data_IF_290153467624
#
_entry.id   IF_290153467624
#
_cell.length_a   1.000
_cell.length_b   1.000
_cell.length_c   1.000
_cell.angle_alpha   90.00
_cell.angle_beta   90.00
_cell.angle_gamma   90.00
#
_symmetry.space_group_name_H-M   'P 1'
#
loop_
_entity.id
_entity.type
_entity.pdbx_description
1 polymer ?
#
# COMPACT_ATOMS: atom_id res chain seq x y z
N UNK A 1 -59.85 -33.35 22.57
CA UNK A 1 -58.57 -32.84 21.38
C UNK A 1 -58.10 -31.69 21.73
N UNK A 2 -56.65 -31.86 22.48
CA UNK A 2 -55.70 -30.70 22.56
C UNK A 2 -54.48 -31.10 22.39
N UNK A 3 -54.12 -32.10 21.66
CA UNK A 3 -52.85 -32.61 20.90
C UNK A 3 -51.87 -32.12 19.47
N UNK A 4 -52.67 -31.57 18.85
CA UNK A 4 -52.36 -31.05 17.37
C UNK A 4 -51.34 -29.64 18.08
N UNK A 5 -51.78 -28.75 18.84
CA UNK A 5 -51.19 -27.35 19.08
C UNK A 5 -50.14 -27.48 19.80
N UNK A 6 -49.89 -28.54 20.54
CA UNK A 6 -48.54 -29.05 21.32
C UNK A 6 -47.61 -29.01 20.35
N UNK A 7 -47.42 -30.29 19.52
CA UNK A 7 -47.30 -30.35 17.75
C UNK A 7 -46.47 -28.98 17.30
N UNK A 8 -47.26 -28.50 16.90
CA UNK A 8 -47.30 -27.51 16.31
C UNK A 8 -46.42 -26.09 16.62
N UNK A 9 -46.29 -26.06 18.28
CA UNK A 9 -45.69 -24.93 18.75
C UNK A 9 -44.23 -25.51 18.98
N UNK A 10 -44.04 -26.92 19.30
CA UNK A 10 -42.78 -27.34 19.23
C UNK A 10 -42.16 -27.54 17.90
N UNK A 11 -42.82 -27.66 16.81
CA UNK A 11 -42.22 -27.27 15.47
C UNK A 11 -41.61 -26.45 15.31
N UNK A 12 -42.63 -25.18 15.48
CA UNK A 12 -42.31 -23.26 15.01
C UNK A 12 -41.15 -23.25 16.15
N UNK A 13 -41.16 -23.34 17.32
CA UNK A 13 -40.16 -23.15 18.31
C UNK A 13 -38.87 -23.90 17.86
N UNK A 14 -38.68 -25.28 17.42
CA UNK A 14 -37.46 -25.97 16.75
C UNK A 14 -37.09 -25.42 15.15
N UNK A 15 -38.04 -24.89 14.31
CA UNK A 15 -38.13 -23.99 13.03
C UNK A 15 -37.37 -23.05 13.54
N UNK A 16 -37.36 -22.49 14.72
CA UNK A 16 -37.11 -20.82 14.84
C UNK A 16 -35.19 -21.00 15.31
N UNK A 17 -35.11 -22.15 16.33
CA UNK A 17 -33.80 -22.12 16.64
C UNK A 17 -33.06 -22.40 15.64
N UNK A 18 -33.29 -23.82 14.54
CA UNK A 18 -32.94 -24.01 13.10
C UNK A 18 -32.13 -22.43 12.61
N UNK A 19 -33.21 -21.63 12.45
CA UNK A 19 -32.90 -21.13 11.98
C UNK A 19 -32.21 -19.49 12.61
N UNK A 20 -31.84 -19.58 13.36
CA UNK A 20 -30.90 -19.13 14.43
C UNK A 20 -29.33 -19.26 14.09
N UNK A 21 -29.70 -20.53 14.52
CA UNK A 21 -28.30 -21.41 13.96
C UNK A 21 -27.68 -21.53 12.43
N UNK A 22 -28.66 -21.35 11.92
CA UNK A 22 -28.20 -21.58 10.34
C UNK A 22 -27.54 -19.38 10.22
N UNK A 23 -28.40 -18.56 10.74
CA UNK A 23 -27.93 -17.08 10.44
C UNK A 23 -26.76 -17.17 11.31
N UNK A 24 -26.64 -17.86 12.60
CA UNK A 24 -25.25 -17.28 13.22
C UNK A 24 -24.36 -18.10 12.22
N UNK A 25 -24.55 -19.38 12.12
CA UNK A 25 -23.54 -20.55 11.28
C UNK A 25 -23.31 -19.44 9.99
N UNK A 26 -24.65 -18.80 8.72
CA UNK A 26 -23.79 -18.52 7.77
C UNK A 26 -22.84 -16.72 8.12
N UNK A 27 -23.32 -16.60 9.13
CA UNK A 27 -22.13 -15.32 10.00
C UNK A 27 -21.06 -16.03 10.39
N UNK A 28 -20.90 -16.71 10.84
CA UNK A 28 -19.29 -17.24 11.34
C UNK A 28 -18.92 -18.16 10.10
N UNK A 29 -19.65 -18.10 9.21
CA UNK A 29 -19.05 -18.75 7.95
C UNK A 29 -18.53 -17.92 6.74
N UNK A 30 -18.86 -16.67 7.07
CA UNK A 30 -18.95 -15.62 6.52
C UNK A 30 -17.50 -14.89 7.04
N UNK A 31 -17.52 -15.00 8.52
CA UNK A 31 -16.37 -13.96 9.30
C UNK A 31 -14.84 -15.35 9.18
N UNK A 32 -15.29 -16.33 9.00
CA UNK A 32 -14.20 -17.55 8.64
C UNK A 32 -13.79 -17.36 7.12
N UNK A 33 -14.58 -17.21 6.48
CA UNK A 33 -14.11 -16.66 4.21
C UNK A 33 -13.67 -15.16 4.74
N UNK A 34 -13.80 -14.66 5.59
CA UNK A 34 -12.82 -13.30 5.25
C UNK A 34 -11.33 -13.93 5.96
N UNK A 35 -10.65 -14.03 4.84
CA UNK A 35 -9.20 -14.37 5.22
C UNK A 35 -8.71 -13.75 6.21
N UNK A 36 -9.01 -14.26 7.17
CA UNK A 36 -7.71 -14.32 8.16
C UNK A 36 -6.39 -14.34 7.42
N UNK A 37 -5.62 -13.10 7.02
CA UNK A 37 -4.95 -12.98 6.32
C UNK A 37 -4.02 -14.69 5.94
N UNK A 38 -4.41 -14.44 4.06
CA UNK A 38 -3.65 -15.25 3.88
C UNK A 38 -1.94 -15.94 3.92
N UNK A 39 -1.92 -16.51 5.44
CA UNK A 39 -0.86 -17.20 6.05
C UNK A 39 -0.67 -18.30 5.02
N UNK A 40 -0.63 -18.36 3.56
CA UNK A 40 -0.21 -18.97 2.93
C UNK A 40 1.51 -18.81 3.54
N UNK A 41 2.05 -19.99 3.36
CA UNK A 41 3.14 -20.17 4.32
C UNK A 41 4.63 -19.32 3.40
N UNK A 42 4.33 -18.28 3.52
CA UNK A 42 5.51 -17.64 3.25
C UNK A 42 6.41 -17.52 4.75
N UNK A 43 7.22 -18.05 4.84
CA UNK A 43 8.48 -18.32 5.35
C UNK A 43 9.04 -16.50 6.04
N UNK A 44 8.88 -16.29 6.80
CA UNK A 44 8.85 -14.39 7.08
C UNK A 44 9.92 -14.14 6.31
N UNK A 45 9.43 -13.32 5.48
CA UNK A 45 10.58 -13.09 4.20
C UNK A 45 10.95 -11.57 5.31
N UNK A 46 12.56 -12.21 5.32
CA UNK A 46 13.84 -11.23 5.71
C UNK A 46 13.36 -10.04 5.02
N UNK A 47 13.56 -10.47 3.70
CA UNK A 47 13.21 -8.94 2.44
C UNK A 47 12.18 -8.99 1.90
N UNK A 48 11.24 -8.32 1.30
CA UNK A 48 10.09 -8.30 0.14
C UNK A 48 11.07 -7.47 -1.33
N UNK A 49 10.77 -8.31 -2.41
CA UNK A 49 11.93 -7.77 -3.73
C UNK A 49 10.41 -6.37 -3.99
N UNK A 50 10.87 -5.18 -3.83
CA UNK A 50 10.06 -4.14 -4.68
C UNK A 50 10.28 -4.06 -5.62
N UNK A 51 9.36 -3.80 -6.64
CA UNK A 51 9.80 -3.54 -7.85
C UNK A 51 9.01 -2.07 -8.33
N UNK A 52 9.82 -1.28 -8.72
CA UNK A 52 9.38 0.28 -8.71
C UNK A 52 9.09 0.39 -10.81
N UNK A 53 8.01 0.44 -11.10
CA UNK A 53 7.73 0.77 -12.31
C UNK A 53 7.20 2.44 -12.68
N UNK A 54 8.21 2.69 -13.78
CA UNK A 54 7.47 3.75 -14.40
C UNK A 54 6.82 3.81 -15.81
N UNK A 55 5.74 4.24 -15.53
CA UNK A 55 5.07 4.05 -16.92
C UNK A 55 4.80 5.62 -17.19
N UNK A 56 5.46 6.05 -17.93
CA UNK A 56 5.89 7.73 -18.69
C UNK A 56 4.40 7.68 -19.29
N UNK A 57 3.97 9.02 -19.43
CA UNK A 57 2.52 9.26 -20.40
C UNK A 57 3.37 9.41 -22.14
N UNK A 58 2.54 8.65 -22.85
CA UNK A 58 3.60 8.33 -23.70
C UNK A 58 4.53 9.53 -24.82
N UNK A 59 4.55 11.24 -24.09
CA UNK A 59 5.22 11.55 -24.62
C UNK A 59 6.63 11.95 -24.13
N UNK A 60 7.38 11.02 -23.53
CA UNK A 60 8.30 11.31 -22.46
C UNK A 60 9.13 10.02 -22.79
N UNK A 61 9.00 8.86 -23.50
CA UNK A 61 9.71 7.40 -23.85
C UNK A 61 10.62 7.52 -24.51
N UNK A 62 11.70 9.47 -24.10
CA UNK A 62 12.80 9.05 -25.24
C UNK A 62 13.97 9.21 -24.63
N UNK A 63 13.87 10.02 -23.29
CA UNK A 63 14.65 10.26 -22.62
C UNK A 63 15.74 9.63 -21.61
N UNK A 64 17.11 9.15 -22.01
CA UNK A 64 17.69 8.18 -20.58
C UNK A 64 17.07 8.01 -19.50
N UNK A 65 16.22 7.56 -19.53
CA UNK A 65 15.51 7.87 -17.61
C UNK A 65 16.33 7.29 -16.50
N UNK A 66 17.49 7.92 -16.04
CA UNK A 66 18.01 7.65 -15.27
C UNK A 66 17.57 8.67 -14.05
N UNK A 67 16.39 7.88 -13.40
CA UNK A 67 15.89 8.42 -12.44
C UNK A 67 15.96 8.27 -11.18
N UNK A 68 16.55 8.67 -10.19
CA UNK A 68 17.27 8.45 -8.77
C UNK A 68 15.22 8.29 -8.06
N UNK A 69 15.53 7.17 -7.14
CA UNK A 69 13.95 6.72 -6.27
C UNK A 69 14.78 6.36 -4.92
N UNK A 70 14.47 7.03 -3.73
CA UNK A 70 14.91 6.95 -2.57
C UNK A 70 13.53 6.89 -1.90
N UNK A 71 13.82 5.48 -0.92
CA UNK A 71 12.57 4.86 0.04
C UNK A 71 13.40 5.38 1.41
N UNK A 72 12.22 5.70 2.30
CA UNK A 72 12.22 5.63 3.18
C UNK A 72 11.62 5.33 4.26
N UNK A 73 11.94 4.22 5.56
CA UNK A 73 11.39 3.83 6.71
C UNK A 73 10.84 4.72 7.79
N UNK A 74 9.58 5.15 7.43
CA UNK A 74 8.97 6.42 8.17
C UNK A 74 7.49 5.85 8.32
N UNK A 75 7.09 6.92 9.93
CA UNK A 75 5.81 6.86 9.87
C UNK A 75 5.19 7.80 9.07
N UNK A 76 4.45 7.11 8.02
CA UNK A 76 3.73 7.26 6.79
C UNK A 76 2.34 8.25 7.52
N UNK A 77 2.00 7.80 8.73
CA UNK A 77 1.18 9.20 9.16
C UNK A 77 1.53 9.76 9.81
N UNK A 78 2.75 10.01 10.00
CA UNK A 78 3.84 11.55 10.15
C UNK A 78 3.85 12.62 9.09
N UNK A 79 4.36 11.86 8.38
CA UNK A 79 4.16 12.17 6.53
C UNK A 79 3.45 13.02 6.20
N UNK A 80 2.39 12.35 6.11
CA UNK A 80 0.95 12.66 5.92
C UNK A 80 0.08 13.79 6.30
N UNK A 81 0.59 13.62 8.02
CA UNK A 81 0.35 15.12 8.76
C UNK A 81 0.78 16.03 8.69
N UNK A 82 2.74 16.20 8.28
CA UNK A 82 3.67 17.45 7.76
C UNK A 82 3.46 17.71 6.46
N UNK A 83 3.15 16.72 5.37
CA UNK A 83 2.97 17.11 3.85
C UNK A 83 2.01 16.86 3.41
N UNK A 84 0.75 16.35 4.20
CA UNK A 84 -0.65 15.77 2.89
C UNK A 84 -1.40 16.90 2.08
N UNK A 85 -1.16 18.05 3.04
CA UNK A 85 -1.93 19.05 2.64
C UNK A 85 -1.53 20.71 2.47
N UNK A 86 -0.43 21.03 2.98
CA UNK A 86 0.29 22.04 2.85
C UNK A 86 1.78 22.23 3.55
N UNK A 87 2.42 23.25 2.59
CA UNK A 87 3.68 23.10 2.16
C UNK A 87 4.17 24.40 3.54
N UNK A 88 4.46 23.67 4.87
CA UNK A 88 4.91 24.39 5.84
C UNK A 88 6.22 25.06 5.23
N UNK A 89 6.29 26.50 5.61
CA UNK A 89 7.58 27.58 4.95
C UNK A 89 8.62 27.22 6.23
N UNK A 90 10.00 26.50 5.30
CA UNK A 90 11.06 26.21 5.84
C UNK A 90 11.71 25.03 6.40
N UNK A 91 10.86 24.07 6.25
CA UNK A 91 11.62 22.48 6.26
C UNK A 91 11.24 22.18 5.10
N UNK A 92 12.27 21.51 4.44
CA UNK A 92 12.44 21.03 3.00
C UNK A 92 12.26 19.43 3.15
N UNK A 93 11.04 18.82 2.68
CA UNK A 93 10.75 17.55 2.67
C UNK A 93 11.26 16.81 3.18
N UNK A 94 12.68 16.46 2.32
CA UNK A 94 14.06 15.32 2.42
C UNK A 94 14.49 15.58 3.57
N UNK A 95 14.49 16.51 4.62
CA UNK A 95 15.12 16.99 5.65
C UNK A 95 14.42 16.16 6.59
N UNK A 96 13.02 16.42 6.89
CA UNK A 96 12.01 15.92 7.66
C UNK A 96 12.11 14.51 7.65
N UNK A 97 12.36 13.60 6.19
CA UNK A 97 12.28 12.61 6.02
C UNK A 97 13.54 12.08 6.85
N UNK A 98 14.77 12.58 6.76
CA UNK A 98 15.87 12.15 6.85
C UNK A 98 15.92 12.01 8.92
N UNK A 99 15.18 13.12 9.23
CA UNK A 99 15.00 13.19 10.64
C UNK A 99 13.97 12.19 11.40
N UNK A 100 13.49 11.59 10.49
CA UNK A 100 12.12 10.43 11.01
C UNK A 100 12.91 9.10 10.67
N UNK A 101 13.78 9.05 9.80
CA UNK A 101 14.42 8.05 9.56
C UNK A 101 15.10 7.00 11.02
N UNK A 102 15.21 7.99 12.40
CA UNK A 102 16.05 7.25 13.24
C UNK A 102 17.35 6.54 13.41
N UNK A 103 18.09 7.19 12.25
CA UNK A 103 19.59 6.76 12.09
C UNK A 103 19.30 5.88 11.22
N UNK A 104 18.10 5.64 10.69
CA UNK A 104 18.64 4.82 9.42
C UNK A 104 18.78 5.44 8.18
N UNK A 105 19.99 4.72 7.10
CA UNK A 105 19.66 5.43 5.87
C UNK A 105 18.76 5.10 4.81
N UNK A 106 18.75 6.49 4.23
CA UNK A 106 17.24 5.82 2.83
C UNK A 106 17.63 4.73 1.34
N UNK A 107 17.30 3.75 1.29
CA UNK A 107 17.28 2.59 0.49
C UNK A 107 17.33 3.42 -1.10
N UNK A 108 18.37 3.56 -1.66
CA UNK A 108 18.37 4.46 -3.30
C UNK A 108 18.03 3.26 -4.11
N UNK A 109 17.60 3.63 -5.18
CA UNK A 109 17.41 2.57 -6.88
C UNK A 109 17.68 3.76 -7.45
N UNK A 110 17.64 3.27 -8.36
CA UNK A 110 17.72 3.77 -9.86
C UNK A 110 16.55 2.95 -11.12
N UNK A 111 15.96 3.50 -11.32
CA UNK A 111 15.25 3.03 -12.53
C UNK A 111 16.18 2.82 -13.24
N UNK A 112 16.02 2.00 -14.20
CA UNK A 112 16.95 1.24 -15.77
C UNK A 112 16.47 1.60 -16.76
N UNK A 113 16.71 1.75 -18.38
CA UNK A 113 16.54 1.95 -19.63
C UNK A 113 14.91 1.66 -19.84
N UNK A 114 14.89 1.15 -18.93
CA UNK A 114 13.17 0.62 -19.43
C UNK A 114 12.33 0.89 -18.27
N UNK A 115 12.76 2.10 -17.42
CA UNK A 115 11.84 2.47 -16.41
C UNK A 115 11.70 1.73 -14.90
N UNK A 116 12.45 0.81 -15.15
CA UNK A 116 12.07 -0.07 -14.03
C UNK A 116 13.45 -0.11 -12.73
N UNK A 117 13.43 -0.49 -11.49
CA UNK A 117 14.08 -0.83 -10.70
C UNK A 117 13.28 -1.89 -9.36
N UNK A 118 14.78 -3.00 -8.98
CA UNK A 118 14.02 -3.73 -7.92
C UNK A 118 15.06 -3.43 -7.39
N UNK A 119 14.34 -3.45 -5.58
CA UNK A 119 15.29 -3.24 -4.45
C UNK A 119 14.54 -4.44 -3.66
N UNK A 120 15.27 -4.77 -2.25
CA UNK A 120 15.42 -6.13 -1.60
C UNK A 120 14.91 -4.93 -0.09
N UNK A 121 14.29 -4.93 0.58
CA UNK A 121 13.73 -3.61 1.57
C UNK A 121 13.02 -4.69 2.24
N UNK A 122 12.86 -4.42 3.71
CA UNK A 122 12.26 -5.21 4.88
C UNK A 122 10.68 -4.77 4.95
N UNK A 123 9.84 -6.06 5.16
CA UNK A 123 8.26 -5.91 4.80
C UNK A 123 8.09 -4.60 6.04
N UNK A 124 7.20 -3.95 5.65
CA UNK A 124 6.48 -2.43 6.98
C UNK A 124 6.41 -1.23 5.56
N UNK A 125 5.84 -0.30 6.54
CA UNK A 125 5.65 1.17 6.01
C UNK A 125 6.57 1.26 5.58
N UNK A 126 6.78 2.13 4.35
CA UNK A 126 7.26 3.08 3.65
C UNK A 126 6.88 4.50 2.97
N UNK A 127 8.34 4.97 2.52
CA UNK A 127 7.63 6.45 1.87
C UNK A 127 8.85 6.36 0.53
N UNK A 128 7.59 6.17 -0.62
CA UNK A 128 8.74 6.10 -1.51
C UNK A 128 8.59 7.89 -2.36
N UNK A 129 10.27 8.40 -2.36
CA UNK A 129 10.19 9.33 -3.24
C UNK A 129 11.22 9.48 -4.52
N UNK A 130 10.79 10.10 -5.59
CA UNK A 130 11.50 9.93 -6.84
C UNK A 130 11.21 11.24 -7.66
N UNK A 131 12.08 11.97 -8.20
CA UNK A 131 12.54 12.91 -8.92
C UNK A 131 12.74 12.26 -10.54
N UNK A 132 12.00 12.83 -11.18
CA UNK A 132 12.41 12.73 -12.80
C UNK A 132 12.51 14.43 -12.99
N UNK A 133 13.58 14.40 -13.62
CA UNK A 133 14.89 15.89 -13.92
C UNK A 133 14.75 15.94 -15.40
N UNK A 134 13.59 16.61 -16.41
CA UNK A 134 13.46 16.92 -17.53
C UNK A 134 13.19 18.19 -17.61
N UNK A 135 12.94 18.24 -18.84
CA UNK A 135 12.25 19.70 -19.46
C UNK A 135 10.75 19.89 -18.63
N UNK A 136 10.58 19.36 -17.99
CA UNK A 136 9.49 19.32 -16.84
C UNK A 136 10.51 18.66 -15.70
N UNK A 137 10.15 19.06 -14.35
CA UNK A 137 10.50 18.23 -13.39
C UNK A 137 9.41 17.63 -12.78
N UNK A 138 9.10 16.17 -12.24
CA UNK A 138 7.80 15.68 -11.53
C UNK A 138 8.54 15.03 -10.91
N UNK A 139 7.85 14.72 -9.86
CA UNK A 139 7.88 14.73 -8.22
C UNK A 139 6.91 13.90 -7.89
N UNK A 140 7.20 12.66 -7.51
CA UNK A 140 6.17 11.79 -6.56
C UNK A 140 6.57 11.35 -5.42
N UNK A 141 5.82 11.23 -3.94
CA UNK A 141 5.57 10.97 -3.38
C UNK A 141 4.58 9.95 -2.81
N UNK A 142 4.65 8.73 -2.04
CA UNK A 142 3.48 8.09 -2.02
C UNK A 142 4.17 6.91 -0.77
N UNK A 143 3.12 7.11 -0.32
CA UNK A 143 3.22 5.77 1.04
C UNK A 143 2.85 4.51 0.23
N UNK A 144 3.44 3.51 1.26
CA UNK A 144 3.41 1.82 0.36
C UNK A 144 3.56 1.27 1.74
N UNK A 145 2.93 0.26 1.50
CA UNK A 145 2.81 -1.12 2.57
C UNK A 145 3.33 -2.39 1.90
N UNK A 146 4.59 -2.48 2.21
CA UNK A 146 5.69 -3.72 1.45
C UNK A 146 5.30 -5.18 2.66
N UNK A 147 4.89 -5.94 1.80
CA UNK A 147 4.61 -7.04 2.62
C UNK A 147 4.49 -8.05 1.29
N UNK A 148 4.81 -9.21 1.62
CA UNK A 148 4.75 -10.63 0.67
C UNK A 148 6.26 -10.81 0.53
N UNK A 149 6.52 -11.65 -0.88
CA UNK A 149 7.84 -12.01 -1.18
C UNK A 149 8.27 -10.93 -2.43
N UNK A 150 7.37 -10.65 -3.44
CA UNK A 150 7.72 -8.98 -4.22
C UNK A 150 6.24 -8.66 -4.05
N UNK A 151 6.79 -7.18 -4.47
CA UNK A 151 5.61 -6.28 -4.79
C UNK A 151 6.21 -5.34 -5.57
N UNK A 152 4.67 -4.60 -6.37
CA UNK A 152 5.37 -4.00 -7.21
C UNK A 152 4.45 -2.26 -7.25
N UNK A 153 4.86 -1.27 -7.36
CA UNK A 153 4.59 -0.23 -7.30
C UNK A 153 5.01 0.82 -8.86
N UNK A 154 4.08 1.44 -8.63
CA UNK A 154 4.03 1.96 -10.25
C UNK A 154 4.04 3.55 -9.98
N UNK A 155 4.69 4.48 -10.54
CA UNK A 155 5.28 6.18 -10.70
C UNK A 155 4.29 6.05 -12.08
N UNK A 156 3.66 7.04 -12.11
CA UNK A 156 2.52 6.95 -12.87
C UNK A 156 1.94 8.80 -13.27
N UNK A 157 1.17 9.39 -14.11
CA UNK A 157 0.97 10.31 -14.15
C UNK A 157 0.06 10.91 -13.44
N UNK A 158 -0.95 9.81 -12.23
CA UNK A 158 -1.98 9.76 -11.57
C UNK A 158 -1.87 10.11 -10.72
N UNK A 159 -0.43 9.75 -9.79
CA UNK A 159 0.43 10.01 -8.52
C UNK A 159 1.27 10.41 -8.27
N UNK A 160 1.58 11.33 -9.29
CA UNK A 160 2.44 12.22 -9.02
C UNK A 160 1.63 13.68 -8.11
N UNK A 161 2.96 13.64 -7.55
CA UNK A 161 2.75 14.58 -6.16
C UNK A 161 2.93 16.56 -6.69
N UNK A 162 3.93 16.73 -7.43
CA UNK A 162 4.19 18.16 -8.40
C UNK A 162 4.60 17.52 -9.74
N UNK A 163 4.45 18.90 -10.36
CA UNK A 163 5.11 18.97 -11.90
C UNK A 163 5.61 20.71 -11.67
N UNK A 164 7.04 20.26 -12.32
CA UNK A 164 7.57 21.86 -12.17
C UNK A 164 8.00 21.96 -13.65
N UNK A 165 7.76 22.80 -14.62
CA UNK A 165 8.53 23.50 -15.68
C UNK A 165 9.32 23.95 -15.30
N UNK A 166 10.63 23.68 -15.55
CA UNK A 166 12.09 24.80 -16.12
C UNK A 166 11.61 25.31 -16.89
N UNK A 167 12.54 26.80 -17.13
CA UNK A 167 11.90 27.91 -17.77
C UNK A 167 13.24 27.95 -17.97
#
# INVERSE_FOLDING_TARGET
MKTKSLTYNLAATLLKVLLLAALIGAGWNVYRKMPAGETEGAEPATETALVIVLRPPEKESGAGLNIPVQLYSVDVAAVQREFGFERRPGVRFEDFLKEHMNGHAPVKAQLDEHGQATVKITPGKWWVHATLTGPQSVEWRLPINVGGRQQTVELNADNVYARTKSF
#
